data_IF_429805625329
#
_entry.id   IF_429805625329
#
_cell.length_a   1.000
_cell.length_b   1.000
_cell.length_c   1.000
_cell.angle_alpha   90.00
_cell.angle_beta   90.00
_cell.angle_gamma   90.00
#
_symmetry.space_group_name_H-M   'P 1'
#
loop_
_entity.id
_entity.type
_entity.pdbx_description
1 polymer ?
#
# COMPACT_ATOMS: atom_id res chain seq x y z
N UNK A 1 9.10 3.99 8.91
CA UNK A 1 7.59 3.75 9.02
C UNK A 1 7.15 3.16 7.79
N UNK A 2 6.05 2.65 7.49
CA UNK A 2 5.68 2.08 6.38
C UNK A 2 5.28 3.51 5.73
N UNK A 3 4.69 4.26 5.98
CA UNK A 3 3.94 5.57 5.32
C UNK A 3 5.49 6.08 4.99
N UNK A 4 5.61 6.36 5.61
CA UNK A 4 7.00 7.62 4.83
C UNK A 4 8.12 6.82 4.07
N UNK A 5 8.16 5.54 4.04
CA UNK A 5 8.33 4.44 3.25
C UNK A 5 8.00 4.48 1.34
N UNK A 6 6.63 4.25 1.70
CA UNK A 6 5.82 4.82 0.77
C UNK A 6 5.54 5.81 0.07
N UNK A 7 5.60 7.22 1.09
CA UNK A 7 5.91 8.56 0.87
C UNK A 7 6.97 8.70 -0.52
N UNK A 8 8.24 8.37 -0.20
CA UNK A 8 9.55 8.40 -1.21
C UNK A 8 9.38 8.13 -2.59
N UNK A 9 8.30 6.90 -2.72
CA UNK A 9 8.39 6.34 -3.99
C UNK A 9 6.96 6.61 -4.72
N UNK A 10 5.66 7.03 -3.98
CA UNK A 10 4.72 7.74 -4.69
C UNK A 10 4.36 9.29 -4.09
N UNK A 11 5.26 9.93 -4.43
CA UNK A 11 5.96 11.11 -4.21
C UNK A 11 4.33 12.10 -4.12
N UNK A 12 3.43 11.85 -4.97
CA UNK A 12 1.92 11.89 -5.24
C UNK A 12 1.46 11.81 -3.99
N UNK A 13 1.42 10.80 -3.42
CA UNK A 13 0.50 10.39 -2.01
C UNK A 13 0.44 11.42 -1.07
N UNK A 14 -0.44 11.90 -0.79
CA UNK A 14 -0.84 12.61 0.18
C UNK A 14 0.23 13.00 1.64
N UNK A 15 0.77 13.99 2.36
CA UNK A 15 1.21 14.33 3.49
C UNK A 15 0.60 13.94 4.70
N UNK A 16 -1.31 13.99 4.44
CA UNK A 16 -1.87 14.21 5.67
C UNK A 16 -3.22 13.11 6.02
N UNK A 17 -2.49 11.92 5.41
CA UNK A 17 -3.26 10.61 5.33
C UNK A 17 -3.45 9.79 6.35
N UNK A 18 -2.94 10.06 7.60
CA UNK A 18 -2.48 9.52 8.50
C UNK A 18 -1.74 7.89 8.74
N UNK A 19 -2.02 7.50 9.62
CA UNK A 19 -1.64 6.02 9.63
C UNK A 19 -2.35 5.22 8.73
N UNK A 20 -1.82 4.26 8.33
CA UNK A 20 -1.89 3.05 6.83
C UNK A 20 -2.94 2.74 6.33
N UNK A 21 -3.78 2.55 7.91
CA UNK A 21 -5.51 1.94 7.67
C UNK A 21 -6.36 2.89 7.29
N UNK A 22 -5.97 4.49 8.02
CA UNK A 22 -6.39 5.49 7.42
C UNK A 22 -6.49 6.18 5.97
N UNK A 23 -5.35 5.65 5.27
CA UNK A 23 -5.01 5.90 3.32
C UNK A 23 -6.13 5.76 3.11
N UNK A 24 -6.55 4.75 2.56
CA UNK A 24 -7.98 4.41 1.21
C UNK A 24 -9.03 5.41 1.87
N UNK A 25 -9.32 5.70 2.73
CA UNK A 25 -10.33 6.63 3.54
C UNK A 25 -10.22 7.87 3.20
N UNK A 26 -8.66 7.92 3.32
CA UNK A 26 -8.48 9.75 3.28
C UNK A 26 -7.84 10.13 2.08
N UNK A 27 -7.50 9.50 0.98
CA UNK A 27 -7.09 9.15 -0.33
C UNK A 27 -8.51 9.20 -1.41
N UNK A 28 -9.27 8.69 -0.57
CA UNK A 28 -10.95 8.93 -1.67
C UNK A 28 -11.64 10.27 -1.48
N UNK A 29 -11.43 10.82 -0.15
CA UNK A 29 -12.22 11.74 0.52
C UNK A 29 -11.04 13.33 -0.11
N UNK A 30 -10.13 12.69 -0.52
CA UNK A 30 -9.17 13.60 -1.51
C UNK A 30 -9.46 13.49 -3.00
N UNK A 31 -10.25 13.16 -3.54
CA UNK A 31 -10.83 12.53 -5.04
C UNK A 31 -9.42 11.40 -5.75
N UNK A 32 -8.82 10.98 -4.78
CA UNK A 32 -7.97 10.01 -5.63
C UNK A 32 -9.09 8.58 -5.82
N UNK A 33 -8.71 7.70 -6.90
CA UNK A 33 -9.47 6.31 -7.42
C UNK A 33 -8.74 5.28 -5.94
N UNK A 34 -10.02 4.76 -5.38
CA UNK A 34 -9.77 3.70 -5.00
C UNK A 34 -9.95 2.32 -5.05
N UNK A 35 -9.36 1.05 -5.10
CA UNK A 35 -10.44 0.44 -5.84
C UNK A 35 -9.79 -1.13 -5.34
N UNK A 36 -10.67 -2.30 -5.53
CA UNK A 36 -9.82 -3.64 -5.20
C UNK A 36 -8.74 -3.74 -6.26
N UNK A 37 -9.05 -3.97 -7.73
CA UNK A 37 -7.98 -3.79 -8.70
C UNK A 37 -6.52 -3.61 -8.49
N UNK A 38 -5.69 -4.95 -8.64
CA UNK A 38 -4.01 -4.66 -8.41
C UNK A 38 -3.43 -3.82 -9.82
N UNK A 39 -2.75 -3.00 -9.68
CA UNK A 39 -1.94 -2.38 -10.80
C UNK A 39 -0.76 -1.82 -10.07
N UNK A 40 0.14 -2.24 -11.18
CA UNK A 40 1.82 -1.37 -11.34
C UNK A 40 1.61 -0.31 -10.82
N UNK A 41 2.08 0.63 -9.82
CA UNK A 41 2.73 1.95 -9.14
C UNK A 41 1.55 2.35 -8.27
N UNK A 42 0.47 1.53 -8.00
CA UNK A 42 -0.71 1.61 -6.97
C UNK A 42 -0.03 1.55 -5.41
N UNK A 43 -0.56 2.77 -4.66
CA UNK A 43 -0.46 2.16 -3.40
C UNK A 43 -1.12 0.87 -2.89
N UNK A 44 -0.85 -0.30 -2.08
CA UNK A 44 -1.58 -1.15 -1.37
C UNK A 44 -1.91 -0.82 0.17
N UNK A 45 -2.97 -0.93 0.34
CA UNK A 45 -3.36 -0.28 1.95
C UNK A 45 -4.01 -1.64 2.66
N UNK A 46 -3.77 -2.21 3.73
CA UNK A 46 -4.42 -3.11 4.17
C UNK A 46 -4.77 -2.49 5.64
N UNK A 47 -6.29 -2.11 5.62
CA UNK A 47 -6.68 -2.11 6.60
C UNK A 47 -7.10 -2.58 7.91
N UNK A 48 -5.88 -2.71 9.36
CA UNK A 48 -6.26 -3.60 10.28
C UNK A 48 -6.63 -2.52 11.19
N UNK A 49 -8.46 -3.21 11.76
CA UNK A 49 -9.22 -2.34 13.04
C UNK A 49 -8.02 -2.13 14.06
N UNK A 50 -7.09 -3.41 14.35
CA UNK A 50 -6.74 -3.75 15.37
C UNK A 50 -5.52 -3.09 15.51
N UNK A 51 -4.29 -2.45 14.64
CA UNK A 51 -3.78 -1.89 14.44
C UNK A 51 -3.60 -0.69 13.59
N UNK A 52 -2.55 -0.05 13.15
CA UNK A 52 -1.90 0.97 12.46
C UNK A 52 -2.46 0.89 11.08
N UNK A 53 -2.85 -0.24 10.77
CA UNK A 53 -2.29 -1.17 9.31
C UNK A 53 -1.51 -0.75 8.59
N UNK A 54 -0.86 -0.97 7.33
CA UNK A 54 -0.02 -1.27 6.56
C UNK A 54 0.43 -0.29 4.87
N UNK A 55 0.60 -0.01 4.80
CA UNK A 55 0.43 0.32 3.24
C UNK A 55 2.14 -0.10 2.50
N UNK A 56 2.32 -0.26 1.49
CA UNK A 56 3.27 -0.48 0.17
C UNK A 56 3.00 -0.21 -0.83
N UNK A 57 4.31 -0.15 -1.90
CA UNK A 57 3.93 0.35 -2.90
C UNK A 57 4.25 -1.07 -4.34
N UNK A 58 3.24 -0.75 -5.07
CA UNK A 58 2.93 -2.08 -5.93
C UNK A 58 4.10 -1.76 -7.16
N UNK A 59 5.23 -2.69 -7.44
CA UNK A 59 6.00 -2.61 -8.58
C UNK A 59 5.82 -4.28 -9.49
N UNK A 60 5.32 -4.70 -9.12
CA UNK A 60 5.03 -5.79 -10.58
C UNK A 60 3.48 -6.39 -9.88
N UNK A 61 2.83 -6.87 -10.78
CA UNK A 61 1.62 -7.91 -10.81
C UNK A 61 1.76 -8.58 -12.01
N UNK A 62 1.46 -10.32 -11.28
CA UNK A 62 0.77 -11.36 -12.22
C UNK A 62 -0.10 -11.68 -12.58
N UNK A 63 -0.18 -12.28 -13.78
CA UNK A 63 -1.14 -13.13 -14.13
C UNK A 63 -2.40 -14.18 -13.07
N UNK A 64 -1.32 -14.15 -12.13
CA UNK A 64 -2.17 -14.90 -11.20
C UNK A 64 -2.65 -14.06 -9.91
N UNK A 65 -2.51 -12.83 -10.15
CA UNK A 65 -2.72 -11.63 -9.34
C UNK A 65 -1.99 -11.33 -7.82
N UNK A 66 -0.81 -12.23 -8.03
CA UNK A 66 0.04 -11.93 -7.12
C UNK A 66 0.85 -10.61 -7.48
N UNK A 67 1.39 -9.57 -6.04
CA UNK A 67 2.40 -8.73 -6.47
C UNK A 67 3.54 -8.56 -5.95
N UNK A 68 4.35 -7.84 -6.14
CA UNK A 68 5.82 -7.63 -5.28
C UNK A 68 5.63 -6.16 -5.09
N UNK A 69 6.13 -5.73 -3.81
CA UNK A 69 6.17 -4.30 -3.44
C UNK A 69 7.47 -3.63 -2.99
N UNK A 70 7.82 -2.92 -3.06
CA UNK A 70 8.49 -1.93 -1.81
C UNK A 70 7.85 -1.87 -0.75
N UNK A 71 8.35 -1.73 0.51
CA UNK A 71 7.83 -1.62 1.56
C UNK A 71 8.97 -0.99 2.54
N UNK A 72 8.53 -0.50 3.59
CA UNK A 72 9.39 -0.22 4.73
C UNK A 72 8.77 -0.79 6.17
N UNK A 73 9.33 -0.49 7.34
CA UNK A 73 8.90 -1.54 8.41
C UNK A 73 8.18 -2.28 8.42
N UNK A 74 8.47 -3.34 7.71
CA UNK A 74 7.96 -4.79 7.47
C UNK A 74 8.78 -6.19 8.34
N UNK A 75 8.18 -6.40 8.91
CA UNK A 75 9.32 -7.19 10.08
C UNK A 75 10.57 -6.85 11.01
N UNK A 76 10.10 -5.14 11.49
CA UNK A 76 11.08 -3.90 11.45
C UNK A 76 12.36 -4.00 10.86
N UNK A 77 12.20 -3.99 9.59
CA UNK A 77 13.12 -3.76 8.56
C UNK A 77 12.46 -2.44 8.03
N UNK A 78 13.58 -1.19 8.91
CA UNK A 78 13.08 0.29 8.71
C UNK A 78 13.98 0.81 7.06
N UNK A 79 14.51 0.12 6.64
CA UNK A 79 14.22 0.85 5.29
C UNK A 79 13.61 0.34 4.01
N UNK A 80 13.55 0.54 2.51
CA UNK A 80 13.25 0.31 1.55
C UNK A 80 13.32 -0.50 0.95
N UNK A 81 12.14 -1.60 0.58
CA UNK A 81 13.13 -2.82 0.12
C UNK A 81 11.92 -3.84 -0.44
N UNK A 82 12.38 -4.85 -1.30
CA UNK A 82 11.50 -5.84 -0.96
C UNK A 82 11.85 -6.89 -0.69
N UNK A 83 10.59 -7.58 0.86
CA UNK A 83 10.94 -7.99 1.63
C UNK A 83 10.21 -9.47 1.46
N UNK A 84 9.18 -9.79 0.17
CA UNK A 84 8.28 -10.66 0.01
C UNK A 84 8.30 -11.39 -1.09
N UNK A 85 8.91 -10.76 -2.02
CA UNK A 85 8.98 -11.34 -3.35
C UNK A 85 7.10 -11.04 -3.94
N UNK A 86 7.05 -12.27 -4.34
CA UNK A 86 5.70 -12.60 -5.29
C UNK A 86 4.77 -13.15 -4.26
N UNK A 87 4.25 -12.62 -3.61
CA UNK A 87 2.93 -12.77 -2.83
C UNK A 87 1.47 -12.28 -3.26
N UNK A 88 0.58 -13.35 -2.42
CA UNK A 88 -0.90 -12.57 -2.74
C UNK A 88 -1.22 -11.42 -1.00
N UNK A 89 -1.72 -10.45 -1.79
CA UNK A 89 -1.83 -9.33 -1.01
C UNK A 89 -3.02 -9.89 -0.34
N UNK A 90 -3.96 -10.73 -0.75
CA UNK A 90 -5.38 -10.93 0.38
C UNK A 90 -4.88 -11.68 1.84
N UNK A 91 -3.93 -13.04 1.08
CA UNK A 91 -3.52 -13.89 2.18
C UNK A 91 -2.03 -13.14 2.51
N UNK A 92 -2.06 -12.14 3.13
CA UNK A 92 -1.00 -11.39 3.82
C UNK A 92 -1.01 -11.40 5.54
N UNK A 93 0.17 -11.96 6.19
CA UNK A 93 -0.06 -11.61 7.53
C UNK A 93 -0.67 -10.34 8.33
N UNK A 94 -0.90 -9.76 7.64
CA UNK A 94 -1.18 -8.09 8.16
C UNK A 94 -3.49 -8.52 7.65
N UNK A 95 -3.64 -8.73 8.62
CA UNK A 95 -4.69 -8.88 8.59
C UNK A 95 -5.42 -7.41 8.38
N UNK A 96 -6.78 -7.61 7.94
CA UNK A 96 -7.48 -6.32 7.20
C UNK A 96 -8.01 -6.67 5.95
N UNK A 97 -8.61 -5.14 5.41
CA UNK A 97 -8.60 -5.00 4.24
C UNK A 97 -8.52 -4.59 2.98
N UNK A 98 -8.17 -5.02 1.64
CA UNK A 98 -6.99 -4.64 1.22
C UNK A 98 -7.33 -3.85 0.06
N UNK A 99 -7.34 -2.95 -0.21
CA UNK A 99 -7.62 -1.37 -0.87
C UNK A 99 -5.82 -1.17 -2.20
N UNK A 100 -6.91 -0.51 -3.34
CA UNK A 100 -5.12 -0.16 -3.71
C UNK A 100 -5.82 1.61 -4.08
N UNK A 101 -4.70 2.65 -4.03
CA UNK A 101 -4.85 4.18 -4.62
C UNK A 101 -3.90 4.33 -5.41
N UNK A 102 -4.49 4.96 -6.69
CA UNK A 102 -3.83 5.14 -8.08
C UNK A 102 -3.34 6.39 -8.20
N UNK A 103 -2.40 7.06 -8.52
CA UNK A 103 -2.11 8.55 -8.80
C UNK A 103 -3.62 9.06 -9.76
N UNK A 104 -3.56 10.14 -9.76
CA UNK A 104 -4.76 11.12 -10.18
C UNK A 104 -4.44 11.14 -11.98
N UNK A 105 -3.41 10.86 -11.69
CA UNK A 105 -3.10 11.01 -13.82
C UNK A 105 -2.45 9.75 -13.83
N UNK A 106 -3.55 8.72 -14.80
CA UNK A 106 -2.59 7.55 -15.48
C UNK A 106 -3.05 8.30 -16.92
#
# INVERSE_FOLDING_TARGET
MCTWGVKQLATWASNWWGNAGDWSANAASQGFVVSSQTEVGAVVCWTDPNSYGHVAYVTAVNTSGQIQVLESNYGNKQWIDNYRGWFDPTNSKIAGEVSYIYPKNL
#
